data_IF_480663613700
#
_entry.id   IF_480663613700
#
_cell.length_a   1.000
_cell.length_b   1.000
_cell.length_c   1.000
_cell.angle_alpha   90.00
_cell.angle_beta   90.00
_cell.angle_gamma   90.00
#
_symmetry.space_group_name_H-M   'P 1'
#
loop_
_entity.id
_entity.type
_entity.pdbx_description
1 polymer ?
#
# COMPACT_ATOMS: atom_id res chain seq x y z
N UNK A 1 -50.95 -17.65 8.31
CA UNK A 1 -50.17 -16.46 7.42
C UNK A 1 -49.12 -16.71 8.23
N UNK A 2 -47.68 -16.92 9.24
CA UNK A 2 -46.73 -16.30 10.03
C UNK A 2 -45.42 -16.84 9.53
N UNK A 3 -45.33 -18.35 9.44
CA UNK A 3 -44.21 -18.69 9.39
C UNK A 3 -43.31 -18.82 7.91
N UNK A 4 -44.35 -18.47 6.39
CA UNK A 4 -43.83 -18.38 5.53
C UNK A 4 -43.15 -17.25 5.31
N UNK A 5 -43.40 -16.04 5.96
CA UNK A 5 -42.68 -14.44 5.54
C UNK A 5 -40.96 -14.86 6.73
N UNK A 6 -41.07 -15.70 7.81
CA UNK A 6 -39.91 -15.96 8.83
C UNK A 6 -38.90 -16.61 7.52
N UNK A 7 -39.41 -17.66 6.87
CA UNK A 7 -38.56 -18.65 5.86
C UNK A 7 -38.10 -17.82 4.70
N UNK A 8 -38.68 -16.56 4.40
CA UNK A 8 -38.73 -15.93 3.06
C UNK A 8 -36.84 -15.01 4.01
N UNK A 9 -37.42 -14.26 5.04
CA UNK A 9 -36.53 -13.37 5.84
C UNK A 9 -34.93 -13.87 6.12
N UNK A 10 -35.32 -15.14 6.31
CA UNK A 10 -34.03 -15.90 7.02
C UNK A 10 -33.60 -16.33 6.11
N UNK A 11 -33.87 -16.80 4.79
CA UNK A 11 -32.96 -16.88 3.77
C UNK A 11 -32.48 -16.20 2.75
N UNK A 12 -33.16 -15.04 2.84
CA UNK A 12 -32.17 -13.65 2.33
C UNK A 12 -31.38 -13.26 3.03
N UNK A 13 -31.19 -13.55 4.33
CA UNK A 13 -30.22 -13.37 5.48
C UNK A 13 -29.32 -14.18 4.89
N UNK A 14 -29.31 -15.41 4.90
CA UNK A 14 -28.21 -16.18 4.31
C UNK A 14 -27.73 -16.15 3.31
N UNK A 15 -28.60 -15.78 2.46
CA UNK A 15 -28.20 -15.25 0.45
C UNK A 15 -27.12 -14.22 0.85
N UNK A 16 -27.03 -12.92 2.00
CA UNK A 16 -26.71 -12.09 1.74
C UNK A 16 -25.26 -12.48 2.48
N UNK A 17 -25.42 -13.19 4.01
CA UNK A 17 -24.45 -13.59 4.35
C UNK A 17 -23.33 -14.09 3.39
N UNK A 18 -23.74 -15.49 2.33
CA UNK A 18 -23.15 -16.35 1.56
C UNK A 18 -22.43 -15.11 0.42
N UNK A 19 -23.24 -14.32 -0.10
CA UNK A 19 -22.50 -12.77 -1.01
C UNK A 19 -21.59 -12.41 -0.05
N UNK A 20 -21.65 -11.86 0.94
CA UNK A 20 -20.26 -11.43 1.80
C UNK A 20 -19.34 -12.25 1.89
N UNK A 21 -19.45 -13.98 2.34
CA UNK A 21 -18.33 -14.33 2.55
C UNK A 21 -17.52 -14.92 1.48
N UNK A 22 -18.19 -14.88 -0.12
CA UNK A 22 -17.96 -15.23 -2.04
C UNK A 22 -16.84 -14.28 -2.36
N UNK A 23 -16.89 -12.89 -1.35
CA UNK A 23 -16.35 -11.80 -2.44
C UNK A 23 -17.00 -10.69 -3.27
N UNK A 24 -18.47 -11.32 -3.07
CA UNK A 24 -19.15 -10.67 -4.71
C UNK A 24 -19.68 -9.20 -3.73
N UNK A 25 -19.04 -8.61 -3.02
CA UNK A 25 -19.97 -7.43 -2.30
C UNK A 25 -18.96 -6.36 -3.03
N UNK A 26 -17.68 -6.53 -4.06
CA UNK A 26 -17.18 -5.47 -5.27
C UNK A 26 -18.44 -4.69 -5.98
N UNK A 27 -18.66 -3.81 -6.34
CA UNK A 27 -19.66 -3.12 -7.33
C UNK A 27 -19.30 -3.85 -8.70
N UNK A 28 -20.52 -4.66 -9.28
CA UNK A 28 -20.18 -5.45 -10.12
C UNK A 28 -20.05 -4.42 -11.61
N UNK A 29 -18.85 -4.37 -11.81
CA UNK A 29 -18.18 -3.66 -12.50
C UNK A 29 -19.04 -4.09 -14.25
N UNK A 30 -19.73 -3.34 -15.05
CA UNK A 30 -20.49 -3.31 -16.54
C UNK A 30 -19.14 -4.27 -17.14
N UNK A 31 -19.70 -5.12 -17.50
CA UNK A 31 -19.56 -6.25 -18.58
C UNK A 31 -18.97 -5.60 -20.35
N UNK A 32 -19.34 -4.68 -20.08
CA UNK A 32 -18.94 -3.67 -21.60
C UNK A 32 -18.30 -2.71 -21.12
N UNK A 33 -17.00 -2.96 -22.25
CA UNK A 33 -16.43 -1.88 -22.91
C UNK A 33 -16.62 -0.74 -23.41
N UNK A 34 -16.54 0.88 -23.07
CA UNK A 34 -16.62 2.19 -23.89
C UNK A 34 -16.33 1.74 -25.04
N UNK A 35 -16.74 2.59 -26.22
CA UNK A 35 -16.66 2.63 -27.64
C UNK A 35 -15.26 3.08 -28.07
N UNK A 36 -14.55 2.51 -28.97
CA UNK A 36 -13.23 2.58 -29.18
C UNK A 36 -12.97 3.89 -29.77
N UNK A 37 -13.52 4.43 -30.63
CA UNK A 37 -13.78 5.78 -30.97
C UNK A 37 -14.14 6.74 -30.76
N UNK A 38 -15.12 6.65 -29.58
CA UNK A 38 -15.18 7.66 -28.29
C UNK A 38 -13.86 7.43 -27.74
N UNK A 39 -13.39 6.76 -26.90
CA UNK A 39 -11.97 6.66 -26.24
C UNK A 39 -10.88 6.89 -26.90
N UNK A 40 -10.86 7.01 -28.27
CA UNK A 40 -9.62 7.42 -29.03
C UNK A 40 -10.03 8.71 -29.12
N UNK A 41 -11.39 9.30 -28.98
CA UNK A 41 -11.38 11.23 -29.48
C UNK A 41 -10.89 11.77 -27.87
N UNK A 42 -11.40 11.13 -26.90
CA UNK A 42 -11.55 11.73 -26.05
C UNK A 42 -9.91 11.69 -25.28
N UNK A 43 -8.87 10.64 -25.67
CA UNK A 43 -7.82 10.66 -25.82
C UNK A 43 -6.75 11.29 -26.32
N UNK A 44 -7.20 11.61 -27.28
CA UNK A 44 -6.45 12.69 -28.19
C UNK A 44 -6.67 14.29 -27.95
N UNK A 45 -8.00 14.09 -26.82
CA UNK A 45 -7.79 15.75 -25.97
C UNK A 45 -7.33 16.11 -25.17
N UNK A 46 -6.83 14.94 -24.86
CA UNK A 46 -5.86 15.00 -23.39
C UNK A 46 -4.48 15.72 -23.64
N UNK A 47 -3.89 15.67 -21.68
CA UNK A 47 -2.70 16.20 -22.07
C UNK A 47 -1.48 15.05 -21.97
N UNK A 48 -0.68 14.86 -22.61
CA UNK A 48 0.29 14.38 -23.14
C UNK A 48 1.17 12.87 -22.32
N UNK A 49 1.12 13.35 -20.70
CA UNK A 49 1.39 12.09 -19.45
C UNK A 49 0.05 11.54 -19.15
N UNK A 50 -0.85 12.10 -19.17
CA UNK A 50 -2.83 11.90 -18.99
C UNK A 50 -2.77 10.54 -20.19
N UNK A 51 -2.73 10.74 -21.29
CA UNK A 51 -2.79 10.21 -22.51
C UNK A 51 -1.75 8.78 -22.47
N UNK A 52 -0.68 9.05 -22.10
CA UNK A 52 0.53 8.05 -22.12
C UNK A 52 0.31 7.12 -21.38
N UNK A 53 0.01 7.46 -19.79
CA UNK A 53 -0.61 6.68 -19.08
C UNK A 53 -1.78 5.89 -19.37
N UNK A 54 -3.03 6.51 -20.00
CA UNK A 54 -4.01 5.66 -20.52
C UNK A 54 -3.99 4.97 -21.28
N UNK A 55 -2.91 5.06 -22.33
CA UNK A 55 -2.49 3.97 -23.43
C UNK A 55 -1.47 2.79 -23.20
N UNK A 56 -0.98 3.12 -21.88
CA UNK A 56 -0.20 1.82 -20.60
C UNK A 56 -1.15 1.01 -20.81
N UNK A 57 -2.33 1.67 -19.75
CA UNK A 57 -3.60 0.66 -19.17
C UNK A 57 -3.90 0.52 -20.15
N UNK A 58 -4.57 0.84 -21.44
CA UNK A 58 -5.37 0.08 -22.57
C UNK A 58 -4.52 -1.12 -23.43
N UNK A 59 -3.27 -0.92 -22.91
CA UNK A 59 -2.06 -1.93 -23.97
C UNK A 59 -2.24 -3.31 -22.88
N UNK A 60 -2.57 -2.83 -21.48
CA UNK A 60 -1.85 -4.13 -20.35
C UNK A 60 -3.48 -4.29 -19.92
N UNK A 61 -4.71 -3.81 -19.98
CA UNK A 61 -6.22 -4.43 -19.74
C UNK A 61 -7.18 -4.39 -20.33
N UNK A 62 -6.78 -3.81 -21.84
CA UNK A 62 -8.03 -4.01 -22.44
C UNK A 62 -8.54 -2.48 -22.23
N UNK A 63 -9.67 -2.04 -23.72
CA UNK A 63 -9.99 -0.97 -23.38
C UNK A 63 -11.30 -0.68 -21.85
N UNK A 64 -11.51 1.04 -21.67
CA UNK A 64 -11.62 1.30 -20.32
C UNK A 64 -13.44 0.59 -20.97
N UNK A 65 -13.85 0.25 -19.13
CA UNK A 65 -15.19 0.13 -18.83
C UNK A 65 -16.27 1.35 -19.54
N UNK A 66 -15.86 2.40 -18.49
CA UNK A 66 -16.63 3.70 -18.70
C UNK A 66 -15.67 4.27 -19.17
N UNK A 67 -15.70 5.67 -20.26
CA UNK A 67 -14.86 6.58 -20.61
C UNK A 67 -15.90 7.93 -20.53
N UNK A 68 -14.93 9.12 -20.43
CA UNK A 68 -15.88 10.33 -19.82
C UNK A 68 -14.30 11.37 -20.42
N UNK A 69 -14.92 12.88 -20.68
CA UNK A 69 -13.89 13.66 -20.84
C UNK A 69 -13.02 13.97 -19.60
N UNK A 70 -13.17 13.62 -18.91
CA UNK A 70 -12.24 13.98 -17.31
C UNK A 70 -11.69 12.47 -17.08
N UNK A 71 -11.71 11.39 -17.05
CA UNK A 71 -11.48 10.13 -17.12
C UNK A 71 -11.48 8.93 -17.39
N UNK A 72 -11.29 8.05 -17.63
CA UNK A 72 -11.08 6.56 -17.72
C UNK A 72 -11.42 5.51 -16.70
N UNK A 73 -11.99 4.57 -17.00
CA UNK A 73 -12.31 4.09 -15.63
C UNK A 73 -12.56 2.39 -16.23
N UNK A 74 -11.29 1.13 -16.13
CA UNK A 74 -11.63 -0.06 -15.46
C UNK A 74 -11.79 -0.59 -14.30
N UNK A 75 -13.14 -2.02 -14.40
CA UNK A 75 -13.55 -2.29 -13.29
C UNK A 75 -13.05 -3.78 -13.18
N UNK A 76 -12.51 -4.29 -12.46
CA UNK A 76 -11.80 -6.02 -11.75
C UNK A 76 -10.77 -6.31 -12.52
N UNK A 77 -9.87 -4.86 -12.87
CA UNK A 77 -8.94 -5.60 -13.99
C UNK A 77 -7.77 -5.71 -13.56
N UNK A 78 -7.34 -7.09 -13.76
CA UNK A 78 -6.24 -7.58 -12.74
C UNK A 78 -6.71 -7.83 -11.31
N UNK A 79 -5.46 -7.18 -10.38
CA UNK A 79 -5.41 -7.19 -9.07
C UNK A 79 -6.42 -6.39 -8.57
N UNK A 80 -6.70 -5.30 -9.45
CA UNK A 80 -7.57 -4.59 -9.00
C UNK A 80 -9.17 -4.42 -9.03
N UNK A 81 -9.56 -3.95 -8.75
CA UNK A 81 -11.32 -3.64 -8.46
C UNK A 81 -11.85 -2.58 -9.04
N UNK A 82 -11.13 -1.61 -9.22
CA UNK A 82 -11.35 -0.31 -9.91
C UNK A 82 -9.77 0.43 -10.48
N UNK A 83 -9.71 0.65 -11.54
CA UNK A 83 -8.13 1.44 -12.13
C UNK A 83 -9.11 2.98 -12.60
N UNK A 84 -8.82 4.00 -12.48
CA UNK A 84 -9.19 5.14 -12.59
C UNK A 84 -7.73 6.13 -13.30
N UNK A 85 -7.84 7.25 -14.46
CA UNK A 85 -6.90 7.87 -14.73
C UNK A 85 -7.80 9.05 -15.23
N UNK A 86 -7.25 10.47 -14.83
CA UNK A 86 -7.52 10.99 -14.93
C UNK A 86 -7.02 11.93 -15.56
N UNK A 87 -7.85 13.03 -16.89
CA UNK A 87 -7.44 14.15 -17.09
C UNK A 87 -6.58 14.84 -16.54
N UNK A 88 -6.65 15.41 -15.33
CA UNK A 88 -6.10 16.62 -14.85
C UNK A 88 -5.49 16.58 -13.64
N UNK A 89 -3.87 16.44 -13.71
CA UNK A 89 -3.15 16.29 -12.63
C UNK A 89 -3.44 16.87 -11.04
N UNK A 90 -2.93 16.14 -10.40
CA UNK A 90 -3.30 16.60 -9.26
C UNK A 90 -2.01 16.34 -8.17
N UNK A 91 -1.49 17.94 -8.00
CA UNK A 91 -0.21 18.46 -7.04
C UNK A 91 -0.14 18.04 -5.78
N UNK A 92 1.02 17.41 -5.28
CA UNK A 92 0.98 16.83 -4.04
C UNK A 92 2.14 16.31 -3.30
N UNK A 93 2.84 16.48 -2.28
CA UNK A 93 4.23 16.68 -1.68
C UNK A 93 4.20 15.60 -0.71
N UNK A 94 3.74 14.03 -0.86
CA UNK A 94 3.73 12.89 -0.33
C UNK A 94 4.51 11.61 -1.37
N UNK A 95 5.32 10.73 -0.92
CA UNK A 95 6.38 11.35 0.11
C UNK A 95 7.51 12.32 -0.62
N UNK A 96 7.27 13.02 -1.88
CA UNK A 96 7.87 14.15 -2.09
C UNK A 96 7.36 14.96 -2.96
N UNK A 97 7.38 15.73 -3.72
CA UNK A 97 6.37 16.56 -4.50
C UNK A 97 6.53 15.96 -5.93
N UNK A 98 5.09 15.53 -6.29
CA UNK A 98 4.64 14.84 -7.74
C UNK A 98 3.18 15.26 -8.03
N UNK A 99 2.57 14.56 -8.98
CA UNK A 99 1.49 15.17 -9.32
C UNK A 99 0.89 13.28 -9.70
N UNK A 100 -0.29 13.25 -9.16
CA UNK A 100 -1.01 11.88 -8.96
C UNK A 100 -2.44 12.30 -10.04
N UNK A 101 -2.51 11.45 -11.25
CA UNK A 101 -3.45 11.16 -11.95
C UNK A 101 -4.31 9.43 -12.40
N UNK A 102 -3.57 8.66 -11.30
CA UNK A 102 -3.98 6.95 -11.49
C UNK A 102 -4.43 6.92 -10.09
N UNK A 103 -5.57 6.20 -10.09
CA UNK A 103 -6.19 5.61 -8.92
C UNK A 103 -6.49 4.32 -8.96
N UNK A 104 -6.14 3.62 -8.18
CA UNK A 104 -6.38 2.02 -8.13
C UNK A 104 -7.03 1.83 -6.80
N UNK A 105 -7.68 0.52 -7.12
CA UNK A 105 -8.78 0.34 -5.61
C UNK A 105 -8.54 -1.21 -5.76
N UNK A 106 -8.65 -1.59 -4.49
CA UNK A 106 -8.47 -2.87 -3.60
C UNK A 106 -9.32 -3.05 -2.50
N UNK A 107 -9.79 -4.40 -2.70
CA UNK A 107 -10.99 -4.85 -1.98
C UNK A 107 -10.24 -5.64 -0.66
N UNK A 108 -9.33 -5.15 0.35
CA UNK A 108 -8.47 -5.64 1.12
C UNK A 108 -9.19 -5.65 2.14
N UNK A 109 -9.57 -6.73 2.72
CA UNK A 109 -9.68 -7.64 4.22
C UNK A 109 -9.07 -7.78 5.32
N UNK A 110 -9.12 -6.84 6.55
CA UNK A 110 -7.96 -6.76 7.31
C UNK A 110 -8.22 -7.75 8.75
N UNK A 111 -7.32 -8.53 8.90
CA UNK A 111 -7.60 -9.41 10.17
C UNK A 111 -7.70 -8.60 11.37
N UNK A 112 -9.21 -9.58 11.87
CA UNK A 112 -9.93 -8.36 13.17
C UNK A 112 -8.08 -7.96 14.10
N UNK A 113 -7.41 -8.88 14.71
CA UNK A 113 -6.34 -8.66 15.34
C UNK A 113 -5.48 -7.82 15.23
N UNK A 114 -5.10 -7.60 13.49
CA UNK A 114 -4.25 -6.24 12.94
C UNK A 114 -4.85 -4.98 12.48
N UNK A 115 -6.20 -4.15 13.14
CA UNK A 115 -6.54 -3.19 13.34
C UNK A 115 -5.43 -2.23 13.60
N UNK A 116 -4.79 -2.52 14.89
CA UNK A 116 -3.61 -1.54 15.18
C UNK A 116 -2.67 -1.61 14.66
N UNK A 117 -1.71 -2.62 14.08
CA UNK A 117 -0.60 -2.82 13.18
C UNK A 117 -0.98 -2.12 11.79
N UNK A 118 -1.98 -1.91 11.04
CA UNK A 118 -2.39 -0.86 9.76
C UNK A 118 -2.46 0.13 10.48
N UNK A 119 -3.22 0.59 11.64
CA UNK A 119 -3.34 2.25 11.99
C UNK A 119 -1.58 2.33 12.70
N UNK A 120 -1.16 1.76 12.61
CA UNK A 120 -0.04 2.52 13.42
C UNK A 120 1.41 2.06 11.71
N UNK A 121 1.20 1.34 10.93
CA UNK A 121 1.45 1.32 9.57
C UNK A 121 2.02 2.85 8.65
N UNK A 122 0.83 3.90 8.69
CA UNK A 122 1.54 4.88 8.43
C UNK A 122 1.98 5.99 9.42
N UNK A 123 2.10 5.92 10.41
CA UNK A 123 2.34 6.75 10.77
C UNK A 123 4.54 6.76 10.58
N UNK A 124 4.66 8.10 10.03
CA UNK A 124 6.24 8.58 9.77
C UNK A 124 6.68 8.68 11.62
N UNK A 125 7.60 7.98 11.57
CA UNK A 125 8.68 8.39 12.49
C UNK A 125 9.31 9.61 12.20
N UNK A 126 8.46 10.60 13.19
CA UNK A 126 9.54 12.02 13.38
C UNK A 126 10.68 11.67 13.97
N UNK A 127 12.08 11.02 13.34
CA UNK A 127 13.34 11.15 13.90
C UNK A 127 14.10 12.18 14.60
N UNK A 128 13.82 12.18 16.28
CA UNK A 128 14.64 13.02 17.08
C UNK A 128 14.27 14.49 16.92
N UNK A 129 13.41 14.62 17.58
CA UNK A 129 12.96 15.96 17.97
C UNK A 129 12.27 15.86 19.40
N UNK A 130 13.00 16.74 20.37
CA UNK A 130 12.66 16.68 21.73
C UNK A 130 12.53 15.37 22.28
N UNK A 131 13.79 14.19 22.96
CA UNK A 131 13.60 14.64 24.79
C UNK A 131 14.58 14.61 25.69
N UNK A 132 15.25 15.98 26.03
CA UNK A 132 16.62 16.19 27.09
C UNK A 132 15.91 15.40 28.23
N UNK A 133 16.36 14.14 28.80
CA UNK A 133 16.06 13.16 29.74
C UNK A 133 17.47 12.96 30.30
N UNK A 134 18.28 13.11 31.45
CA UNK A 134 18.90 12.91 31.92
C UNK A 134 19.15 11.52 32.19
N UNK A 135 19.83 11.17 31.53
CA UNK A 135 20.58 9.62 31.58
C UNK A 135 22.00 9.58 32.62
N UNK A 136 21.33 9.87 34.15
CA UNK A 136 21.89 9.36 34.71
C UNK A 136 22.66 7.91 34.78
N UNK A 137 23.96 7.75 34.77
CA UNK A 137 24.15 6.35 34.97
C UNK A 137 23.93 5.34 36.47
N UNK A 138 22.89 4.76 36.08
CA UNK A 138 22.48 3.47 36.99
C UNK A 138 23.90 3.10 37.96
N UNK A 139 24.50 3.66 39.37
CA UNK A 139 25.29 2.52 39.87
C UNK A 139 25.28 1.50 40.38
N UNK A 140 24.59 0.48 39.41
CA UNK A 140 25.06 -1.33 40.43
C UNK A 140 26.60 -0.91 40.68
N UNK A 141 26.58 -1.41 42.13
CA UNK A 141 27.38 -1.64 43.08
C UNK A 141 27.93 -3.07 43.21
N UNK A 142 29.28 -3.67 43.35
CA UNK A 142 29.47 -5.22 43.68
C UNK A 142 30.04 -5.65 42.07
N UNK A 143 31.54 -6.13 41.93
CA UNK A 143 32.57 -6.60 42.80
C UNK A 143 33.81 -5.90 42.13
N UNK A 144 34.73 -5.77 42.47
CA UNK A 144 36.15 -6.06 42.23
C UNK A 144 37.15 -6.41 42.42
N UNK A 145 37.12 -7.36 41.57
CA UNK A 145 38.95 -7.96 41.88
C UNK A 145 39.51 -7.69 40.49
N UNK A 146 40.91 -8.14 40.81
CA UNK A 146 42.08 -7.39 39.33
C UNK A 146 42.15 -7.47 38.46
N UNK A 147 42.38 -6.54 37.88
CA UNK A 147 43.61 -6.88 36.64
C UNK A 147 44.71 -7.32 36.92
N UNK A 148 45.23 -8.43 36.21
CA UNK A 148 46.44 -9.31 36.16
C UNK A 148 47.74 -7.82 35.62
N UNK A 149 48.50 -7.92 36.41
CA UNK A 149 49.75 -7.02 35.85
C UNK A 149 51.03 -7.20 34.76
N UNK A 150 51.18 -5.95 33.82
CA UNK A 150 51.80 -6.62 32.92
C UNK A 150 53.18 -7.16 33.38
N UNK A 151 53.56 -8.48 32.39
CA UNK A 151 54.86 -8.65 33.00
C UNK A 151 55.62 -8.68 31.45
N UNK A 152 56.69 -7.82 32.03
CA UNK A 152 57.93 -7.44 31.28
C UNK A 152 59.17 -8.55 31.41
N UNK A 153 60.06 -7.82 29.80
CA UNK A 153 60.95 -8.66 29.62
C UNK A 153 61.47 -10.13 29.45
N UNK A 154 62.79 -11.41 29.03
CA UNK A 154 63.15 -10.53 28.34
C UNK A 154 64.27 -11.06 27.43
N UNK A 155 65.11 -10.24 26.45
CA UNK A 155 65.86 -10.98 25.19
C UNK A 155 66.21 -12.07 25.41
N UNK A 156 65.93 -12.75 24.37
CA UNK A 156 67.21 -13.58 22.96
C UNK A 156 66.43 -14.48 21.71
N UNK A 157 67.27 -14.07 20.52
CA UNK A 157 68.94 -13.65 20.15
C UNK A 157 69.25 -14.43 19.24
N UNK A 158 69.64 -13.25 18.38
CA UNK A 158 70.38 -14.12 16.32
C UNK A 158 69.86 -15.19 15.87
N UNK A 159 69.68 -15.18 14.55
CA UNK A 159 70.99 -15.28 13.51
C UNK A 159 70.68 -15.76 12.29
N UNK A 160 70.67 -15.78 11.41
CA UNK A 160 71.28 -14.77 10.27
C UNK A 160 70.82 -15.15 8.50
N UNK A 161 70.77 -14.43 7.74
CA UNK A 161 71.57 -13.46 6.92
C UNK A 161 71.86 -13.95 5.87
N UNK A 162 72.06 -12.94 4.59
CA UNK A 162 72.01 -12.45 3.74
C UNK A 162 70.72 -12.53 2.62
#
# INVERSE_FOLDING_TARGET
MTQHRMGEAVKSTVDAVQKQLSGEAGEKGTRGTADDAQIAGIVAAWPEKPAEVAGKLMQKYGPPNEAAETRLIWHANGPWKRTIVYRDEVPHNFPKPHTDLLEQFIDYRVPLGRFDDLAAYGRERRSGADEGRDLRPVRHGGDELPRPQPRTRCCSGRGDGR
#
